data_IF_165439995389
#
_entry.id   IF_165439995389
#
_cell.length_a   1.000
_cell.length_b   1.000
_cell.length_c   1.000
_cell.angle_alpha   90.00
_cell.angle_beta   90.00
_cell.angle_gamma   90.00
#
_symmetry.space_group_name_H-M   'P 1'
#
loop_
_entity.id
_entity.type
_entity.pdbx_description
1 polymer ?
#
# COMPACT_ATOMS: atom_id res chain seq x y z
N UNK A 1 -16.97 -0.51 -0.33
CA UNK A 1 -16.46 0.73 -0.40
C UNK A 1 -16.19 1.85 0.71
N UNK A 2 -15.32 2.36 1.35
CA UNK A 2 -14.34 2.83 2.37
C UNK A 2 -14.68 4.36 1.93
N UNK A 3 -15.36 5.29 3.57
CA UNK A 3 -15.06 6.66 3.09
C UNK A 3 -14.42 7.02 4.07
N UNK A 4 -13.06 8.02 4.04
CA UNK A 4 -12.48 8.52 5.23
C UNK A 4 -12.50 10.03 5.00
N UNK A 5 -12.46 10.34 6.11
CA UNK A 5 -12.35 12.41 6.68
C UNK A 5 -11.49 12.31 7.20
N UNK A 6 -10.78 13.14 6.78
CA UNK A 6 -9.31 13.78 6.98
C UNK A 6 -9.27 15.00 6.94
N UNK A 7 -9.27 15.85 8.77
CA UNK A 7 -9.28 17.03 8.77
C UNK A 7 -7.96 17.17 9.81
N UNK A 8 -7.38 19.14 9.35
CA UNK A 8 -6.23 18.94 9.93
C UNK A 8 -5.44 20.44 9.05
N UNK A 9 -4.33 20.65 9.89
CA UNK A 9 -3.74 21.81 9.13
C UNK A 9 -3.07 20.92 8.10
N UNK A 10 -2.78 21.58 6.61
CA UNK A 10 -2.39 21.66 5.40
C UNK A 10 -1.33 20.95 5.65
N UNK A 11 -0.35 21.28 6.39
CA UNK A 11 1.07 20.59 6.19
C UNK A 11 0.90 19.30 7.28
N UNK A 12 0.10 18.93 7.33
CA UNK A 12 -0.58 17.63 8.34
C UNK A 12 -1.09 16.51 7.20
N UNK A 13 -1.98 17.36 6.89
CA UNK A 13 -3.08 16.41 6.11
C UNK A 13 -2.54 15.98 4.31
N UNK A 14 -1.72 16.87 3.95
CA UNK A 14 -1.04 16.44 2.21
C UNK A 14 -0.22 15.49 3.09
N UNK A 15 0.73 15.00 3.71
CA UNK A 15 1.84 14.29 3.49
C UNK A 15 0.85 12.81 4.05
N UNK A 16 -0.43 13.39 5.10
CA UNK A 16 -1.22 11.79 4.98
C UNK A 16 -1.92 11.08 3.83
N UNK A 17 -2.23 12.35 3.00
CA UNK A 17 -3.45 11.81 1.64
C UNK A 17 -2.18 11.31 0.62
N UNK A 18 -0.68 12.05 0.67
CA UNK A 18 -0.26 11.26 0.41
C UNK A 18 0.63 9.74 0.44
N UNK A 19 0.45 9.31 1.58
CA UNK A 19 0.90 7.80 1.71
C UNK A 19 -0.06 7.06 1.04
N UNK A 20 -1.01 7.75 1.66
CA UNK A 20 -2.50 6.54 1.27
C UNK A 20 -2.59 7.01 0.30
N UNK A 21 -2.72 7.67 -0.65
CA UNK A 21 -2.39 7.36 -2.04
C UNK A 21 -1.48 6.41 -3.02
N UNK A 22 -0.83 6.09 -2.31
CA UNK A 22 0.69 5.11 -2.98
C UNK A 22 -0.09 3.77 -1.89
N UNK A 23 -0.93 3.48 -1.11
CA UNK A 23 -1.10 2.15 -0.61
C UNK A 23 -1.60 1.64 -2.08
N UNK A 24 -1.17 0.17 -2.46
CA UNK A 24 -1.97 -0.77 -3.54
C UNK A 24 -3.30 -0.80 -3.47
N UNK A 25 -3.32 -1.77 -1.89
CA UNK A 25 -4.74 -1.55 -1.11
C UNK A 25 -5.82 -0.97 -1.76
N UNK A 26 -5.53 0.35 -1.89
CA UNK A 26 -6.76 1.31 -2.22
C UNK A 26 -6.91 1.75 -3.76
N UNK A 27 -7.91 1.95 -3.80
CA UNK A 27 -8.58 2.64 -5.08
C UNK A 27 -9.35 3.85 -4.97
N UNK A 28 -8.73 5.28 -5.02
CA UNK A 28 -9.23 6.35 -5.75
C UNK A 28 -10.69 6.59 -6.22
N UNK A 29 -11.78 6.78 -5.83
CA UNK A 29 -12.81 6.74 -6.29
C UNK A 29 -13.20 8.24 -6.56
N UNK A 30 -13.16 9.31 -5.73
CA UNK A 30 -13.68 10.29 -5.21
C UNK A 30 -12.62 11.01 -4.43
N UNK A 31 -12.54 12.39 -4.47
CA UNK A 31 -11.93 13.21 -3.61
C UNK A 31 -12.64 14.58 -3.45
N UNK A 32 -12.82 14.93 -2.41
CA UNK A 32 -13.69 16.50 -1.84
C UNK A 32 -13.22 17.47 -1.07
N UNK A 33 -12.71 18.39 -1.57
CA UNK A 33 -11.85 19.77 -0.37
C UNK A 33 -12.82 20.24 -0.32
N UNK A 34 -12.36 21.02 0.75
CA UNK A 34 -13.08 22.04 1.78
C UNK A 34 -11.83 22.76 2.64
N UNK A 35 -12.03 23.93 2.44
CA UNK A 35 -10.53 24.73 3.26
C UNK A 35 -11.18 25.96 3.94
N UNK A 36 -10.61 26.32 5.28
CA UNK A 36 -10.73 27.45 5.58
C UNK A 36 -9.09 28.12 5.91
N UNK A 37 -9.50 29.40 6.60
CA UNK A 37 -7.86 30.02 7.05
C UNK A 37 -7.36 29.22 7.37
N UNK A 38 -7.58 28.12 8.75
CA UNK A 38 -6.68 27.42 9.06
C UNK A 38 -6.56 25.97 8.63
N UNK A 39 -7.57 25.54 8.62
CA UNK A 39 -8.44 24.02 8.30
C UNK A 39 -8.78 23.33 7.32
N UNK A 40 -7.74 22.36 6.34
CA UNK A 40 -8.60 21.50 5.36
C UNK A 40 -9.12 20.14 6.24
N UNK A 41 -10.27 20.21 5.14
CA UNK A 41 -11.22 19.09 5.47
C UNK A 41 -11.78 18.04 4.19
N UNK A 42 -10.70 17.15 3.96
CA UNK A 42 -10.81 16.42 2.96
C UNK A 42 -11.69 15.17 3.17
N UNK A 43 -12.61 14.77 1.97
CA UNK A 43 -13.90 13.73 2.29
C UNK A 43 -12.81 12.85 1.20
N UNK A 44 -12.48 11.85 0.90
CA UNK A 44 -12.46 11.16 0.19
C UNK A 44 -13.06 9.16 0.25
N UNK A 45 -13.80 8.92 -0.88
CA UNK A 45 -14.16 7.30 -0.87
C UNK A 45 -13.05 6.78 -1.77
N UNK A 46 -12.63 5.38 -1.57
CA UNK A 46 -11.99 4.71 -1.64
C UNK A 46 -12.98 3.60 -1.54
N UNK A 47 -11.99 2.34 -2.89
CA UNK A 47 -12.38 1.14 -2.82
C UNK A 47 -10.66 0.64 -2.40
N UNK A 48 -11.17 -0.34 -1.23
CA UNK A 48 -10.22 -1.47 -1.10
C UNK A 48 -10.79 -2.89 -1.07
N UNK A 49 -9.59 -2.92 -2.14
CA UNK A 49 -9.00 -4.48 -2.29
C UNK A 49 -7.69 -4.99 -1.64
N UNK A 50 -8.33 -5.88 -0.47
CA UNK A 50 -7.27 -6.08 0.05
C UNK A 50 -6.49 -7.59 -0.22
N UNK A 51 -6.45 -7.76 -1.75
CA UNK A 51 -5.82 -8.84 -2.04
C UNK A 51 -4.54 -8.11 -3.07
N UNK A 52 -4.91 -6.85 -3.06
CA UNK A 52 -3.45 -5.64 -3.98
C UNK A 52 -2.54 -5.51 -3.09
N UNK A 53 -2.70 -5.51 -1.93
CA UNK A 53 -1.58 -6.01 -0.36
C UNK A 53 -1.26 -6.69 -0.17
N UNK A 54 -1.56 -7.90 -1.19
CA UNK A 54 -0.58 -9.25 -0.63
C UNK A 54 0.11 -9.80 -1.67
N UNK A 55 1.39 -10.26 -1.94
CA UNK A 55 1.76 -10.49 -3.54
C UNK A 55 2.26 -12.18 -2.96
N UNK A 56 2.24 -13.00 -4.09
CA UNK A 56 3.25 -14.31 -3.31
C UNK A 56 4.56 -14.37 -4.22
N UNK A 57 5.37 -14.72 -3.15
CA UNK A 57 6.51 -14.89 -4.23
C UNK A 57 6.77 -16.71 -3.85
N UNK A 58 7.29 -16.76 -5.25
CA UNK A 58 7.91 -18.39 -5.71
C UNK A 58 8.98 -18.63 -5.45
N UNK A 59 9.50 -19.13 -4.92
CA UNK A 59 11.02 -19.67 -4.73
C UNK A 59 11.40 -21.45 -5.53
N UNK A 60 11.69 -21.24 -6.87
CA UNK A 60 12.22 -22.75 -7.15
C UNK A 60 13.27 -23.26 -6.85
N UNK A 61 13.08 -24.58 -5.96
CA UNK A 61 14.70 -24.80 -6.13
C UNK A 61 15.35 -25.81 -6.92
N UNK A 62 16.19 -26.02 -7.10
CA UNK A 62 16.66 -26.80 -8.60
C UNK A 62 16.15 -28.40 -8.42
N UNK A 63 15.75 -28.77 -7.75
CA UNK A 63 14.71 -29.92 -7.41
C UNK A 63 13.64 -29.83 -7.19
N UNK A 64 13.12 -29.00 -7.55
CA UNK A 64 12.02 -28.45 -8.51
C UNK A 64 10.38 -28.21 -7.49
N UNK A 65 10.93 -28.53 -6.17
CA UNK A 65 10.37 -27.91 -4.97
C UNK A 65 9.61 -26.32 -4.78
N UNK A 66 8.82 -25.85 -4.23
CA UNK A 66 8.16 -24.65 -4.35
C UNK A 66 8.06 -24.16 -2.88
N UNK A 67 8.83 -23.30 -2.68
CA UNK A 67 8.63 -22.34 -1.62
C UNK A 67 8.03 -21.00 -1.95
N UNK A 68 6.77 -20.79 -0.63
CA UNK A 68 5.99 -20.19 -1.78
C UNK A 68 5.73 -19.30 -0.40
N UNK A 69 5.33 -18.05 0.26
CA UNK A 69 6.35 -16.80 0.30
C UNK A 69 5.04 -15.79 0.01
N UNK A 70 3.48 -15.93 1.01
CA UNK A 70 2.80 -14.72 1.13
C UNK A 70 3.03 -13.38 1.62
N UNK A 71 3.50 -12.38 1.07
CA UNK A 71 3.73 -11.48 1.33
C UNK A 71 3.12 -9.97 1.11
N UNK A 72 2.52 -9.72 2.14
CA UNK A 72 2.06 -7.99 2.43
C UNK A 72 3.06 -6.81 2.37
N UNK A 73 2.74 -5.74 1.38
CA UNK A 73 2.91 -4.53 1.49
C UNK A 73 4.47 -4.70 0.59
N UNK A 74 4.62 -5.50 -0.87
CA UNK A 74 5.66 -6.34 -0.92
C UNK A 74 6.67 -4.80 -1.63
N UNK A 75 7.95 -5.12 -1.69
CA UNK A 75 8.94 -3.94 -2.26
C UNK A 75 9.74 -4.57 -3.08
N UNK A 76 10.38 -4.60 -3.90
CA UNK A 76 11.01 -5.31 -5.04
C UNK A 76 11.58 -4.35 -5.42
N UNK A 77 12.91 -4.42 -4.94
CA UNK A 77 14.81 -3.33 -5.47
C UNK A 77 15.35 -3.84 -6.54
N UNK A 78 16.00 -4.04 -7.78
CA UNK A 78 16.79 -4.44 -8.64
C UNK A 78 18.45 -3.74 -7.96
N UNK A 79 19.07 -4.45 -7.32
CA UNK A 79 20.69 -4.27 -7.40
C UNK A 79 21.60 -4.31 -8.69
N UNK A 80 22.96 -3.89 -8.71
CA UNK A 80 23.32 -4.17 -9.58
C UNK A 80 23.79 -6.15 -10.01
N UNK A 81 24.22 -6.36 -11.29
CA UNK A 81 23.95 -8.27 -10.90
C UNK A 81 23.31 -9.19 -11.06
N UNK A 82 21.62 -8.07 -11.40
CA UNK A 82 20.91 -8.99 -11.52
C UNK A 82 20.41 -9.51 -10.15
N UNK A 83 20.55 -9.07 -9.00
CA UNK A 83 20.33 -9.48 -7.73
C UNK A 83 19.08 -8.34 -7.24
N UNK A 84 18.30 -8.88 -6.84
CA UNK A 84 17.35 -8.44 -6.52
C UNK A 84 16.77 -8.51 -4.94
N UNK A 85 16.30 -7.71 -4.23
CA UNK A 85 15.74 -7.23 -2.95
C UNK A 85 14.36 -7.63 -3.13
N UNK A 86 13.87 -8.32 -2.16
CA UNK A 86 12.29 -8.40 -1.72
C UNK A 86 12.24 -8.32 -0.61
N UNK A 87 11.33 -7.21 0.10
CA UNK A 87 11.12 -6.92 1.18
C UNK A 87 9.27 -7.09 1.56
N UNK A 88 8.79 -7.13 2.59
CA UNK A 88 7.17 -7.27 2.67
C UNK A 88 7.23 -6.71 4.28
N UNK A 89 6.26 -6.34 4.97
CA UNK A 89 5.88 -5.60 6.23
C UNK A 89 5.65 -6.49 6.67
N UNK A 90 5.14 -8.01 6.75
CA UNK A 90 3.97 -9.28 7.24
C UNK A 90 4.38 -10.25 6.48
N UNK A 91 4.76 -11.20 7.16
CA UNK A 91 4.82 -12.70 6.56
C UNK A 91 3.17 -13.64 7.67
N UNK A 92 2.48 -13.89 6.91
CA UNK A 92 1.69 -14.94 7.42
C UNK A 92 1.74 -16.02 7.43
N UNK A 93 2.78 -16.21 8.69
CA UNK A 93 3.01 -18.05 9.47
C UNK A 93 1.75 -18.90 8.99
N UNK A 94 0.53 -18.94 9.25
CA UNK A 94 -0.40 -19.54 9.02
C UNK A 94 -1.51 -19.96 7.80
N UNK A 95 -0.26 -19.17 6.53
CA UNK A 95 -1.05 -19.64 5.37
C UNK A 95 -0.54 -20.54 4.71
#
# INVERSE_FOLDING_TARGET
MLQIRVTGKEKEVEPFLHDLKRCPQFEWVNEAFSATDYEINTTCSLRHDPCKGYQVVHLYSENGEVITIPLSGMILAEMEEGKRIIAGWHFDIFA
#
